data_IF_059876958961
#
_entry.id   IF_059876958961
#
_cell.length_a   1.000
_cell.length_b   1.000
_cell.length_c   1.000
_cell.angle_alpha   90.00
_cell.angle_beta   90.00
_cell.angle_gamma   90.00
#
_symmetry.space_group_name_H-M   'P 1'
#
loop_
_entity.id
_entity.type
_entity.pdbx_description
1 polymer ?
#
# COMPACT_ATOMS: atom_id res chain seq x y z
N UNK A 1 -22.36 99.81 38.21
CA UNK A 1 -21.10 98.75 38.11
C UNK A 1 -21.96 98.35 36.83
N UNK A 2 -21.81 98.60 35.42
CA UNK A 2 -22.30 97.96 34.08
C UNK A 2 -21.49 96.84 33.87
N UNK A 3 -21.83 95.39 33.79
CA UNK A 3 -21.27 94.47 33.18
C UNK A 3 -21.87 94.82 31.71
N UNK A 4 -20.09 94.60 30.86
CA UNK A 4 -20.65 94.64 29.58
C UNK A 4 -21.18 93.18 28.37
N UNK A 5 -22.63 93.51 28.29
CA UNK A 5 -23.34 92.24 27.71
C UNK A 5 -22.74 91.75 26.59
N UNK A 6 -21.47 92.18 26.02
CA UNK A 6 -20.61 91.84 25.07
C UNK A 6 -20.27 90.44 25.08
N UNK A 7 -19.73 90.18 26.62
CA UNK A 7 -18.99 88.52 26.74
C UNK A 7 -20.17 87.63 26.76
N UNK A 8 -21.65 88.10 26.79
CA UNK A 8 -22.55 86.81 26.82
C UNK A 8 -22.96 86.53 25.54
N UNK A 9 -22.47 87.90 24.89
CA UNK A 9 -23.01 87.39 22.98
C UNK A 9 -21.67 86.85 22.04
N UNK A 10 -20.31 87.34 22.71
CA UNK A 10 -19.29 86.10 22.67
C UNK A 10 -19.23 85.21 22.89
N UNK A 11 -19.91 84.53 23.73
CA UNK A 11 -19.79 83.16 24.49
C UNK A 11 -21.10 82.40 23.78
N UNK A 12 -21.77 83.14 23.13
CA UNK A 12 -23.23 82.49 22.52
C UNK A 12 -23.09 82.46 20.83
N UNK A 13 -22.37 83.43 20.45
CA UNK A 13 -21.41 83.07 18.87
C UNK A 13 -20.44 81.97 19.16
N UNK A 14 -19.51 82.05 20.39
CA UNK A 14 -18.58 80.45 19.96
C UNK A 14 -19.62 79.32 20.49
N UNK A 15 -20.37 79.01 20.86
CA UNK A 15 -21.22 78.00 21.39
C UNK A 15 -21.85 77.83 20.07
N UNK A 16 -22.77 78.31 19.12
CA UNK A 16 -23.39 78.67 17.79
C UNK A 16 -22.09 78.32 17.05
N UNK A 17 -21.05 78.45 16.86
CA UNK A 17 -19.60 77.69 15.60
C UNK A 17 -19.70 76.69 16.05
N UNK A 18 -19.15 75.99 17.50
CA UNK A 18 -19.04 74.90 17.84
C UNK A 18 -19.87 73.42 17.48
N UNK A 19 -20.60 73.89 17.26
CA UNK A 19 -22.29 72.90 16.75
C UNK A 19 -22.18 72.62 15.21
N UNK A 20 -21.54 73.53 14.44
CA UNK A 20 -21.49 73.04 12.88
C UNK A 20 -20.70 72.12 12.45
N UNK A 21 -19.33 72.20 13.49
CA UNK A 21 -18.83 71.07 12.84
C UNK A 21 -18.93 69.21 13.28
N UNK A 22 -19.75 68.88 13.95
CA UNK A 22 -20.70 67.59 14.23
C UNK A 22 -21.45 67.29 13.27
N UNK A 23 -21.72 68.08 12.25
CA UNK A 23 -22.49 67.26 11.37
C UNK A 23 -21.73 66.40 10.44
N UNK A 24 -21.98 64.88 10.86
CA UNK A 24 -21.75 63.91 10.80
C UNK A 24 -20.57 63.61 9.74
N UNK A 25 -19.55 62.82 9.74
CA UNK A 25 -18.29 61.97 9.08
C UNK A 25 -19.60 61.31 8.62
N UNK A 26 -19.97 61.31 7.34
CA UNK A 26 -20.68 59.74 6.57
C UNK A 26 -19.51 58.56 7.15
N UNK A 27 -19.74 57.60 7.52
CA UNK A 27 -18.48 56.66 7.68
C UNK A 27 -18.72 55.86 6.02
N UNK A 28 -18.10 56.36 5.54
CA UNK A 28 -17.19 55.86 3.95
C UNK A 28 -17.24 53.91 3.80
N UNK A 29 -18.63 53.39 3.27
CA UNK A 29 -18.06 51.77 2.92
C UNK A 29 -16.70 51.36 2.91
N UNK A 30 -16.29 50.73 3.71
CA UNK A 30 -15.00 49.79 3.34
C UNK A 30 -15.18 48.53 3.36
N UNK A 31 -14.25 47.59 2.89
CA UNK A 31 -13.70 46.27 3.00
C UNK A 31 -13.15 46.05 4.72
N UNK A 32 -13.74 45.18 5.30
CA UNK A 32 -13.27 44.62 6.43
C UNK A 32 -12.38 43.36 6.44
N UNK A 33 -12.29 43.14 5.28
CA UNK A 33 -11.32 42.04 4.87
C UNK A 33 -10.94 41.36 3.60
N UNK A 34 -9.77 41.55 2.99
CA UNK A 34 -9.73 41.25 1.16
C UNK A 34 -10.20 39.35 1.25
N UNK A 35 -10.96 39.99 -0.26
CA UNK A 35 -11.62 38.72 -0.64
C UNK A 35 -10.51 37.46 -1.08
N UNK A 36 -10.75 36.29 0.00
CA UNK A 36 -10.07 35.22 -0.31
C UNK A 36 -10.43 34.46 -1.55
N UNK A 37 -9.08 33.74 -2.31
CA UNK A 37 -9.05 32.61 -2.93
C UNK A 37 -9.46 31.54 -2.75
N UNK A 38 -10.65 30.98 -3.60
CA UNK A 38 -10.92 29.61 -3.67
C UNK A 38 -10.16 28.89 -4.07
N UNK A 39 -10.09 27.53 -3.54
CA UNK A 39 -9.01 26.35 -4.71
C UNK A 39 -10.93 25.28 -4.20
N UNK A 40 -11.80 24.73 -5.13
CA UNK A 40 -13.07 23.87 -5.22
C UNK A 40 -12.45 22.86 -6.45
N UNK A 41 -13.16 21.73 -6.09
CA UNK A 41 -13.30 20.75 -6.91
C UNK A 41 -14.52 20.96 -7.71
N UNK A 42 -14.08 20.53 -8.72
CA UNK A 42 -15.63 20.31 -9.59
C UNK A 42 -16.48 19.53 -9.27
N UNK A 43 -17.65 19.87 -9.34
CA UNK A 43 -18.80 19.83 -8.92
C UNK A 43 -19.34 20.04 -7.07
N UNK A 44 -18.46 20.36 -6.69
CA UNK A 44 -18.62 21.35 -5.43
C UNK A 44 -19.20 22.69 -5.46
N UNK A 45 -19.68 23.32 -4.21
CA UNK A 45 -20.09 24.29 -4.12
C UNK A 45 -18.81 25.19 -3.79
N UNK A 46 -19.16 26.52 -4.35
CA UNK A 46 -17.58 27.94 -4.08
C UNK A 46 -18.38 28.50 -3.39
N UNK A 47 -18.23 29.40 -2.61
CA UNK A 47 -18.71 30.90 -1.41
C UNK A 47 -17.60 31.66 -1.49
N UNK A 48 -17.69 32.69 -2.27
CA UNK A 48 -17.06 33.65 -1.72
C UNK A 48 -17.45 34.91 -0.68
N UNK A 49 -17.10 35.39 0.46
CA UNK A 49 -17.10 36.02 1.12
C UNK A 49 -17.06 37.46 1.09
N UNK A 50 -17.56 38.71 0.65
CA UNK A 50 -16.97 40.23 0.75
C UNK A 50 -17.61 40.44 2.24
N UNK A 51 -17.10 41.35 2.86
CA UNK A 51 -17.18 41.47 4.13
C UNK A 51 -16.80 43.55 4.33
N UNK A 52 -18.52 44.03 4.41
CA UNK A 52 -18.27 45.42 4.39
C UNK A 52 -18.92 46.54 5.47
N UNK A 53 -17.80 46.74 5.80
CA UNK A 53 -18.36 47.88 6.84
C UNK A 53 -19.13 49.03 6.22
N UNK A 54 -20.08 49.70 7.23
CA UNK A 54 -20.90 50.87 6.97
C UNK A 54 -20.92 51.29 5.97
N UNK A 55 -21.86 50.21 5.46
CA UNK A 55 -22.51 49.59 4.05
C UNK A 55 -23.87 50.68 3.61
N UNK A 56 -24.33 51.34 4.72
CA UNK A 56 -25.67 52.52 4.12
C UNK A 56 -26.39 52.46 3.53
N UNK A 57 -26.87 53.24 2.51
CA UNK A 57 -27.42 53.29 1.55
C UNK A 57 -26.63 52.26 0.26
N UNK A 58 -25.65 52.47 -0.14
CA UNK A 58 -24.84 51.84 -1.44
C UNK A 58 -25.56 50.36 -1.14
N UNK A 59 -24.59 49.83 -2.38
CA UNK A 59 -25.00 48.31 -2.85
C UNK A 59 -23.91 47.64 -2.68
N UNK A 60 -23.97 46.48 -2.71
CA UNK A 60 -22.67 45.20 -2.60
C UNK A 60 -23.13 45.17 -4.10
N UNK A 61 -21.89 44.81 -5.68
CA UNK A 61 -22.25 44.26 -6.61
C UNK A 61 -21.13 42.92 -6.64
N UNK A 62 -21.48 41.64 -7.28
CA UNK A 62 -20.61 40.57 -7.74
C UNK A 62 -20.28 41.04 -9.63
N UNK A 63 -19.48 40.50 -9.48
CA UNK A 63 -18.61 40.46 -11.22
C UNK A 63 -17.88 39.73 -11.45
N UNK A 64 -17.61 38.82 -12.57
CA UNK A 64 -16.88 38.03 -13.02
C UNK A 64 -15.71 38.86 -13.72
N UNK A 65 -14.91 39.13 -13.12
CA UNK A 65 -14.03 40.14 -13.59
C UNK A 65 -13.22 39.65 -15.32
N UNK A 66 -13.36 38.77 -15.47
CA UNK A 66 -12.63 37.93 -16.71
C UNK A 66 -13.59 38.19 -18.23
N UNK A 67 -14.58 38.07 -17.53
CA UNK A 67 -15.84 38.49 -19.00
C UNK A 67 -16.71 39.58 -18.51
N UNK A 68 -16.28 40.64 -17.72
CA UNK A 68 -17.32 41.48 -17.12
C UNK A 68 -18.66 41.59 -17.01
N UNK A 69 -18.96 40.29 -16.59
CA UNK A 69 -20.09 39.47 -16.56
C UNK A 69 -21.07 39.95 -15.24
N UNK A 70 -21.98 40.62 -14.77
CA UNK A 70 -22.47 41.20 -13.54
C UNK A 70 -23.36 39.61 -13.51
N UNK A 71 -22.62 39.23 -11.43
CA UNK A 71 -23.65 38.34 -11.11
C UNK A 71 -24.33 38.50 -10.34
N UNK A 72 -24.46 39.33 -9.65
CA UNK A 72 -25.33 39.81 -8.81
C UNK A 72 -25.38 41.33 -8.82
N UNK A 73 -26.34 42.07 -7.86
CA UNK A 73 -26.37 42.99 -7.45
C UNK A 73 -27.78 43.36 -6.59
N UNK A 74 -26.55 43.52 -5.40
CA UNK A 74 -27.08 43.47 -3.55
C UNK A 74 -27.45 42.19 -3.40
N UNK A 75 -29.07 41.84 -3.63
CA UNK A 75 -29.45 41.06 -2.91
C UNK A 75 -30.44 40.35 -4.15
N UNK A 76 -29.76 40.70 -5.58
CA UNK A 76 -30.54 40.35 -6.73
C UNK A 76 -29.98 39.71 -7.64
N UNK A 77 -29.80 38.10 -8.00
CA UNK A 77 -28.85 37.65 -9.12
C UNK A 77 -29.17 38.55 -10.35
N UNK A 78 -28.83 38.33 -10.97
CA UNK A 78 -28.92 39.45 -12.36
C UNK A 78 -28.37 38.31 -13.51
N UNK A 79 -27.35 36.93 -13.32
CA UNK A 79 -27.05 36.43 -13.99
C UNK A 79 -27.82 35.53 -14.71
N UNK A 80 -28.21 34.87 -16.01
CA UNK A 80 -28.99 33.76 -16.14
C UNK A 80 -28.36 32.48 -15.75
N UNK A 81 -26.94 32.64 -14.83
CA UNK A 81 -26.76 30.97 -14.58
C UNK A 81 -27.38 30.30 -13.35
N UNK A 82 -28.42 29.60 -13.30
CA UNK A 82 -29.00 29.15 -11.95
C UNK A 82 -28.58 28.56 -10.82
N UNK A 83 -26.99 28.34 -11.00
CA UNK A 83 -26.05 28.05 -10.33
C UNK A 83 -25.94 28.96 -9.41
N UNK A 84 -25.76 30.13 -9.79
CA UNK A 84 -25.54 31.04 -9.21
C UNK A 84 -26.53 31.45 -7.70
N UNK A 85 -25.95 32.35 -6.64
CA UNK A 85 -26.64 32.42 -5.86
C UNK A 85 -26.44 33.66 -4.91
N UNK A 86 -26.74 34.43 -3.88
CA UNK A 86 -26.52 35.39 -3.10
C UNK A 86 -27.13 35.03 -2.10
N UNK A 87 -26.29 35.21 -0.84
CA UNK A 87 -26.89 35.41 0.84
C UNK A 87 -26.18 36.16 1.09
N UNK A 88 -27.09 36.97 2.57
CA UNK A 88 -26.17 38.21 3.08
C UNK A 88 -26.68 38.26 4.64
N UNK A 89 -26.20 38.89 5.80
CA UNK A 89 -26.28 39.23 6.96
C UNK A 89 -27.46 40.22 7.14
N UNK A 90 -27.45 41.04 6.20
CA UNK A 90 -28.34 42.08 6.05
C UNK A 90 -27.45 43.47 6.15
N UNK A 91 -26.15 43.21 6.78
CA UNK A 91 -25.63 44.44 7.54
C UNK A 91 -23.73 44.64 6.83
N UNK A 92 -22.94 43.35 7.00
CA UNK A 92 -21.81 43.23 6.43
C UNK A 92 -20.86 42.06 6.24
N UNK A 93 -22.01 40.94 6.00
CA UNK A 93 -21.71 39.71 5.29
C UNK A 93 -22.74 40.16 4.41
N UNK A 94 -21.60 39.81 3.38
CA UNK A 94 -22.04 39.74 1.53
C UNK A 94 -21.60 37.92 0.66
N UNK A 95 -22.29 37.22 0.53
CA UNK A 95 -21.82 36.32 -0.42
C UNK A 95 -22.36 36.09 -1.60
N UNK A 96 -21.47 35.25 -2.43
CA UNK A 96 -21.54 35.14 -3.98
C UNK A 96 -21.30 33.28 -3.98
N UNK A 97 -22.59 32.43 -3.74
CA UNK A 97 -22.66 30.86 -4.09
C UNK A 97 -22.49 30.28 -5.55
N UNK A 98 -21.77 29.56 -5.91
CA UNK A 98 -21.36 29.31 -7.18
C UNK A 98 -21.73 28.03 -6.88
N UNK A 99 -23.14 27.07 -6.88
CA UNK A 99 -23.40 25.67 -6.85
C UNK A 99 -22.95 24.73 -8.27
N UNK A 100 -22.37 23.48 -7.36
CA UNK A 100 -21.98 22.50 -8.76
C UNK A 100 -20.80 22.96 -9.24
N UNK A 101 -20.11 23.86 -8.93
CA UNK A 101 -18.70 24.52 -9.66
C UNK A 101 -18.34 23.07 -11.10
N UNK A 102 -18.44 24.32 -12.54
CA UNK A 102 -17.60 23.87 -13.50
C UNK A 102 -16.29 24.73 -13.91
N UNK A 103 -15.82 23.59 -14.83
CA UNK A 103 -14.49 24.30 -15.51
C UNK A 103 -14.23 26.03 -16.02
N UNK A 104 -15.83 26.26 -16.48
CA UNK A 104 -16.10 27.51 -16.87
C UNK A 104 -15.77 28.49 -15.65
N UNK A 105 -16.22 28.00 -14.15
CA UNK A 105 -16.50 29.06 -13.33
C UNK A 105 -15.42 29.19 -13.19
N UNK A 106 -13.99 28.90 -13.18
CA UNK A 106 -12.61 28.95 -12.83
C UNK A 106 -12.45 30.98 -13.67
N UNK A 107 -11.43 31.50 -12.52
CA UNK A 107 -11.66 32.74 -13.02
C UNK A 107 -11.37 34.13 -11.94
N UNK A 108 -11.33 35.16 -12.22
CA UNK A 108 -11.51 36.42 -11.25
C UNK A 108 -12.81 36.77 -11.09
N UNK A 109 -13.21 36.96 -9.73
CA UNK A 109 -14.51 37.02 -9.31
C UNK A 109 -14.34 38.63 -8.41
N UNK A 110 -14.83 39.65 -8.66
CA UNK A 110 -14.82 40.87 -7.95
C UNK A 110 -16.02 41.58 -6.99
N UNK A 111 -15.92 41.76 -5.99
CA UNK A 111 -17.22 42.12 -5.20
C UNK A 111 -16.60 43.99 -5.06
N UNK A 112 -17.75 45.08 -5.75
CA UNK A 112 -17.90 46.16 -6.05
C UNK A 112 -18.95 46.77 -4.93
N UNK A 113 -18.48 48.13 -4.49
CA UNK A 113 -19.41 49.15 -3.76
C UNK A 113 -19.22 50.22 -4.80
N UNK A 114 -21.01 50.64 -4.22
CA UNK A 114 -21.55 51.95 -6.08
C UNK A 114 -20.62 52.93 -5.39
N UNK A 115 -19.60 52.88 -4.63
CA UNK A 115 -19.52 54.53 -4.13
C UNK A 115 -18.69 55.36 -5.13
N UNK A 116 -18.37 56.90 -4.66
CA UNK A 116 -17.87 57.69 -5.83
C UNK A 116 -16.54 57.98 -5.44
N UNK A 117 -15.07 57.52 -5.38
CA UNK A 117 -14.75 56.76 -6.52
C UNK A 117 -15.41 55.32 -6.03
N UNK A 118 -15.72 54.40 -7.31
CA UNK A 118 -15.92 52.82 -7.05
C UNK A 118 -15.26 51.97 -6.06
N UNK A 119 -15.49 51.60 -4.97
CA UNK A 119 -14.57 50.88 -4.19
C UNK A 119 -14.48 49.22 -4.63
N UNK A 120 -13.58 48.24 -4.90
CA UNK A 120 -13.69 47.02 -5.54
C UNK A 120 -12.57 46.10 -4.64
N UNK A 121 -12.22 44.78 -4.38
CA UNK A 121 -11.61 43.78 -4.92
C UNK A 121 -11.98 42.86 -5.11
N UNK A 122 -10.87 41.50 -5.34
CA UNK A 122 -11.17 40.53 -6.09
C UNK A 122 -10.56 39.40 -5.48
N UNK A 123 -11.18 38.50 -5.76
CA UNK A 123 -10.52 36.87 -5.77
C UNK A 123 -10.71 35.72 -6.37
N UNK A 124 -10.21 34.88 -6.40
CA UNK A 124 -9.83 34.06 -7.76
C UNK A 124 -10.48 32.97 -7.33
N UNK A 125 -11.52 32.24 -8.48
CA UNK A 125 -11.65 30.98 -7.78
C UNK A 125 -10.83 29.69 -8.68
N UNK A 126 -10.21 29.26 -8.15
CA UNK A 126 -9.45 27.87 -8.84
C UNK A 126 -10.07 26.27 -8.89
N UNK A 127 -10.40 25.97 -9.62
CA UNK A 127 -11.37 24.33 -10.18
C UNK A 127 -10.47 23.46 -10.62
N UNK A 128 -10.27 22.94 -9.62
CA UNK A 128 -9.47 21.45 -9.35
C UNK A 128 -10.29 20.43 -10.05
N UNK A 129 -9.67 19.54 -10.66
CA UNK A 129 -9.98 18.64 -10.99
C UNK A 129 -9.11 17.27 -11.14
N UNK A 130 -9.86 16.08 -9.96
CA UNK A 130 -9.49 14.76 -9.56
C UNK A 130 -9.01 14.37 -11.01
N UNK A 131 -7.75 13.17 -10.63
CA UNK A 131 -7.22 12.60 -12.03
C UNK A 131 -8.47 11.51 -12.42
N UNK A 132 -8.27 10.84 -13.31
CA UNK A 132 -9.28 10.40 -14.15
C UNK A 132 -7.95 9.52 -15.26
N UNK A 133 -8.19 8.32 -15.68
CA UNK A 133 -7.31 7.79 -16.81
C UNK A 133 -8.08 8.07 -18.63
N UNK A 134 -7.07 8.47 -19.21
CA UNK A 134 -7.24 8.29 -20.63
C UNK A 134 -7.38 6.98 -21.49
N UNK A 135 -8.66 5.79 -21.59
CA UNK A 135 -8.55 4.67 -21.64
C UNK A 135 -8.13 4.30 -22.93
N UNK A 136 -7.84 5.35 -23.96
CA UNK A 136 -7.11 5.19 -25.06
C UNK A 136 -5.80 4.82 -25.12
N UNK A 137 -4.77 5.98 -24.37
CA UNK A 137 -3.20 5.85 -23.66
C UNK A 137 -3.60 5.38 -22.71
N UNK A 138 -3.74 4.01 -21.95
CA UNK A 138 -3.54 3.34 -20.95
C UNK A 138 -3.83 2.11 -21.33
N UNK A 139 -2.30 1.02 -20.82
CA UNK A 139 -2.20 -0.23 -21.69
C UNK A 139 -3.97 -0.87 -20.65
N UNK A 140 -3.91 -2.05 -21.40
CA UNK A 140 -4.33 -3.30 -20.61
C UNK A 140 -3.21 -4.39 -20.21
N UNK A 141 -3.89 -5.61 -19.99
CA UNK A 141 -2.92 -6.81 -19.79
C UNK A 141 -2.39 -6.75 -20.52
N UNK A 142 -1.08 -7.44 -20.40
CA UNK A 142 -0.11 -7.52 -21.79
C UNK A 142 0.85 -8.95 -21.43
N UNK A 143 1.07 -10.16 -22.79
CA UNK A 143 1.73 -11.10 -23.35
C UNK A 143 2.69 -10.83 -23.44
N UNK A 144 4.51 -11.09 -22.96
CA UNK A 144 5.44 -10.97 -23.66
C UNK A 144 6.21 -12.37 -23.88
N UNK A 145 7.04 -12.91 -24.53
CA UNK A 145 8.10 -13.90 -24.71
C UNK A 145 9.26 -13.12 -23.48
N UNK A 146 9.58 -14.80 -23.01
CA UNK A 146 10.76 -14.41 -22.00
C UNK A 146 11.91 -13.94 -23.08
N UNK A 147 12.57 -12.88 -21.80
CA UNK A 147 13.64 -12.01 -22.93
C UNK A 147 13.70 -11.07 -23.94
N UNK A 148 11.95 -10.74 -24.08
CA UNK A 148 11.37 -10.00 -25.01
C UNK A 148 11.64 -8.17 -24.17
N UNK A 149 10.69 -7.06 -24.82
CA UNK A 149 10.30 -6.16 -24.05
C UNK A 149 8.45 -6.01 -23.68
N UNK A 150 8.49 -5.32 -22.76
CA UNK A 150 7.25 -5.41 -21.92
C UNK A 150 7.40 -3.83 -21.89
N UNK A 151 6.28 -3.24 -22.56
CA UNK A 151 6.04 -2.06 -22.53
C UNK A 151 4.25 -1.19 -22.32
N UNK A 152 4.41 -0.77 -20.99
CA UNK A 152 2.86 -0.38 -20.72
C UNK A 152 3.18 0.71 -20.77
N UNK A 153 1.86 1.66 -20.86
CA UNK A 153 1.61 3.04 -20.57
C UNK A 153 0.43 3.41 -19.90
N UNK A 154 0.73 4.18 -19.18
CA UNK A 154 -0.57 4.95 -18.28
C UNK A 154 -0.75 6.65 -18.34
N UNK A 155 -1.95 6.43 -18.96
CA UNK A 155 -2.12 8.16 -18.71
C UNK A 155 -3.27 8.91 -18.27
N UNK A 156 -3.44 9.97 -17.54
CA UNK A 156 -4.52 10.59 -16.66
C UNK A 156 -4.48 11.98 -17.11
N UNK A 157 -5.74 12.44 -17.02
CA UNK A 157 -6.18 13.53 -17.02
C UNK A 157 -6.25 14.55 -15.94
N UNK A 158 -6.59 15.35 -15.47
CA UNK A 158 -7.16 16.44 -14.22
C UNK A 158 -6.29 17.50 -13.92
N UNK A 159 -6.80 18.80 -12.98
CA UNK A 159 -6.05 20.24 -13.16
C UNK A 159 -5.78 20.14 -11.29
N UNK A 160 -4.85 20.60 -10.95
CA UNK A 160 -3.37 20.11 -11.59
C UNK A 160 -3.23 19.08 -12.59
N UNK A 161 -2.26 18.96 -13.64
CA UNK A 161 -1.82 17.76 -14.17
C UNK A 161 -1.11 16.53 -13.20
N UNK A 162 -1.83 15.22 -13.44
CA UNK A 162 -1.35 14.25 -12.88
C UNK A 162 -0.09 13.46 -12.80
N UNK A 163 0.53 13.30 -11.55
CA UNK A 163 1.87 12.22 -11.52
C UNK A 163 1.55 10.99 -11.56
N UNK A 164 2.10 10.01 -12.76
CA UNK A 164 1.69 8.86 -12.30
C UNK A 164 2.86 8.03 -12.62
N UNK A 165 2.83 6.84 -11.12
CA UNK A 165 3.43 6.13 -10.39
C UNK A 165 3.43 4.54 -10.86
N UNK A 166 4.68 3.75 -10.96
CA UNK A 166 4.33 2.49 -11.26
C UNK A 166 4.82 2.07 -9.93
N UNK A 167 3.98 0.92 -9.65
CA UNK A 167 4.59 -0.38 -8.28
C UNK A 167 4.05 -2.11 -8.58
N UNK A 168 4.93 -2.79 -8.23
CA UNK A 168 4.45 -3.96 -7.84
C UNK A 168 3.61 -4.23 -6.88
N UNK A 169 2.21 -4.78 -7.03
CA UNK A 169 0.88 -5.47 -6.22
C UNK A 169 1.55 -6.17 -5.24
N UNK A 170 2.65 -6.51 -5.40
CA UNK A 170 3.41 -8.12 -4.62
C UNK A 170 3.99 -7.27 -3.39
N UNK A 171 4.40 -5.80 -3.70
CA UNK A 171 5.42 -4.78 -2.69
C UNK A 171 6.72 -5.71 -3.40
N UNK A 172 7.43 -6.11 -3.95
CA UNK A 172 8.63 -6.49 -4.73
C UNK A 172 9.15 -5.18 -5.90
N UNK A 173 10.13 -5.05 -5.69
CA UNK A 173 11.02 -3.86 -6.20
C UNK A 173 10.47 -3.98 -7.82
N UNK A 174 10.55 -3.49 -8.94
CA UNK A 174 10.21 -3.12 -10.18
C UNK A 174 11.96 -3.23 -10.47
N UNK A 175 12.29 -3.99 -11.55
CA UNK A 175 13.49 -4.30 -12.12
C UNK A 175 13.88 -3.30 -13.52
N UNK A 176 14.72 -2.20 -13.25
CA UNK A 176 14.29 -1.44 -14.67
C UNK A 176 15.78 -2.39 -15.56
N UNK A 177 16.13 -2.40 -16.36
CA UNK A 177 17.20 -2.74 -17.04
C UNK A 177 17.49 -1.80 -18.31
N UNK A 178 18.91 -1.67 -18.03
CA UNK A 178 19.69 -0.87 -18.68
C UNK A 178 20.07 -0.86 -20.12
N UNK A 179 20.33 -0.32 -21.46
CA UNK A 179 20.91 -1.27 -22.70
C UNK A 179 22.33 -1.78 -22.08
N UNK A 180 23.19 -1.07 -21.13
CA UNK A 180 23.84 -1.88 -20.92
C UNK A 180 24.38 -2.94 -19.94
N UNK A 181 22.77 -3.76 -19.56
CA UNK A 181 22.60 -4.62 -18.92
C UNK A 181 22.67 -4.08 -17.50
N UNK A 182 22.49 -2.99 -16.77
CA UNK A 182 22.80 -2.39 -15.42
C UNK A 182 21.31 -2.85 -15.15
N UNK A 183 20.92 -3.50 -13.85
CA UNK A 183 20.35 -4.01 -13.26
C UNK A 183 19.46 -2.99 -11.68
N UNK A 184 18.75 -1.78 -12.07
CA UNK A 184 18.22 -1.25 -11.19
C UNK A 184 17.19 -1.63 -10.63
N UNK A 185 16.85 -1.91 -9.39
CA UNK A 185 15.89 -2.10 -8.55
C UNK A 185 14.99 -0.95 -8.15
N UNK A 186 13.85 -0.72 -8.16
CA UNK A 186 12.91 0.50 -7.59
C UNK A 186 11.51 0.18 -6.88
N UNK A 187 11.59 0.74 -6.21
CA UNK A 187 10.26 0.60 -5.42
C UNK A 187 8.94 0.73 -6.06
N UNK A 188 9.13 2.18 -6.70
CA UNK A 188 8.34 2.89 -7.21
C UNK A 188 9.10 3.73 -8.64
N UNK A 189 8.76 3.64 -9.65
CA UNK A 189 8.97 3.94 -11.02
C UNK A 189 7.99 5.31 -11.37
N UNK A 190 8.44 6.72 -11.65
CA UNK A 190 7.99 7.61 -11.77
C UNK A 190 8.15 8.08 -13.33
N UNK A 191 7.08 7.47 -14.21
CA UNK A 191 6.90 8.01 -15.61
C UNK A 191 5.27 7.52 -16.26
N UNK A 192 4.58 7.61 -17.16
CA UNK A 192 3.38 7.56 -17.71
C UNK A 192 3.68 6.02 -18.04
N UNK A 193 5.10 5.82 -18.97
CA UNK A 193 5.49 4.55 -20.22
C UNK A 193 6.46 3.75 -18.71
N UNK A 194 6.08 2.38 -18.51
CA UNK A 194 7.16 1.64 -17.90
C UNK A 194 7.66 0.87 -19.21
N UNK A 195 8.91 0.66 -19.43
CA UNK A 195 9.41 -0.44 -19.98
C UNK A 195 10.67 -0.90 -19.59
N UNK A 196 10.24 -2.72 -19.45
CA UNK A 196 11.16 -3.50 -18.82
C UNK A 196 11.65 -4.00 -20.21
N UNK A 197 12.80 -4.06 -20.24
CA UNK A 197 13.66 -4.80 -21.76
C UNK A 197 14.07 -5.85 -20.54
N UNK A 198 14.49 -6.62 -21.74
CA UNK A 198 14.61 -8.63 -21.36
C UNK A 198 14.28 -9.36 -19.91
N UNK A 199 13.06 -9.09 -20.42
CA UNK A 199 11.79 -9.50 -19.33
C UNK A 199 12.11 -11.09 -18.78
N UNK A 200 12.47 -11.24 -17.67
CA UNK A 200 12.05 -12.23 -16.97
C UNK A 200 10.64 -12.95 -16.56
N UNK A 201 10.73 -14.32 -16.19
CA UNK A 201 9.85 -14.79 -15.64
C UNK A 201 9.28 -14.23 -14.42
N UNK A 202 10.30 -13.64 -13.45
CA UNK A 202 10.22 -13.07 -12.22
C UNK A 202 9.64 -11.54 -12.30
N UNK A 203 9.98 -11.13 -13.42
CA UNK A 203 9.03 -10.06 -13.77
C UNK A 203 7.73 -10.00 -14.25
N UNK A 204 7.04 -11.53 -13.88
CA UNK A 204 5.65 -11.98 -14.12
C UNK A 204 4.87 -11.10 -12.93
N UNK A 205 3.88 -10.91 -12.85
CA UNK A 205 2.83 -10.36 -12.19
C UNK A 205 2.13 -8.88 -12.09
N UNK A 206 1.42 -8.50 -11.13
CA UNK A 206 0.27 -7.25 -11.27
C UNK A 206 0.98 -6.49 -10.65
N UNK A 207 1.10 -5.40 -12.16
CA UNK A 207 1.80 -3.50 -11.88
C UNK A 207 0.50 -2.94 -11.48
N UNK A 208 1.17 -1.64 -10.75
CA UNK A 208 0.00 -0.59 -9.95
C UNK A 208 0.21 0.27 -10.84
N UNK A 209 -0.53 0.93 -11.50
CA UNK A 209 -0.10 2.41 -11.98
C UNK A 209 -1.17 3.58 -11.34
N UNK A 210 -0.49 4.43 -10.48
CA UNK A 210 -1.51 5.32 -9.99
C UNK A 210 -1.01 7.03 -10.32
N UNK A 211 -2.25 7.15 -10.48
CA UNK A 211 -2.40 9.15 -10.57
C UNK A 211 -2.80 9.64 -9.86
N UNK A 212 -2.40 10.32 -9.43
CA UNK A 212 -2.32 11.60 -8.24
C UNK A 212 -1.55 13.03 -8.55
N UNK A 213 -3.19 14.16 -8.12
CA UNK A 213 -2.36 15.49 -8.19
C UNK A 213 -2.60 16.66 -7.26
N UNK A 214 -2.82 15.86 -6.00
CA UNK A 214 -3.54 16.14 -4.73
C UNK A 214 -4.62 16.83 -4.62
N UNK A 215 -5.39 16.34 -5.48
CA UNK A 215 -7.25 16.67 -5.28
C UNK A 215 -7.65 15.19 -5.34
N UNK A 216 -8.28 14.82 -4.40
CA UNK A 216 -8.72 13.32 -4.09
C UNK A 216 -9.97 13.28 -4.47
N UNK A 217 -10.41 12.07 -5.12
CA UNK A 217 -9.72 10.70 -4.99
C UNK A 217 -8.24 10.59 -6.31
N UNK A 218 -7.09 9.71 -5.47
CA UNK A 218 -6.39 9.32 -6.15
C UNK A 218 -6.95 8.03 -7.31
N UNK A 219 -6.47 7.55 -8.41
CA UNK A 219 -7.29 7.01 -9.05
C UNK A 219 -5.85 5.64 -9.21
N UNK A 220 -6.15 3.95 -9.62
CA UNK A 220 -5.08 3.74 -9.74
C UNK A 220 -5.70 2.59 -10.49
N UNK A 221 -4.89 1.87 -11.39
CA UNK A 221 -5.30 0.94 -12.66
C UNK A 221 -4.42 -0.27 -12.76
N UNK A 222 -4.76 -1.46 -12.72
CA UNK A 222 -4.00 -2.77 -12.33
C UNK A 222 -3.98 -3.16 -13.48
N UNK A 223 -2.64 -3.80 -14.01
CA UNK A 223 -2.22 -4.27 -15.31
C UNK A 223 -1.29 -5.48 -15.29
N UNK A 224 -1.79 -6.51 -15.73
CA UNK A 224 -0.88 -8.28 -15.44
C UNK A 224 -0.13 -7.87 -16.47
N UNK A 225 1.51 -8.24 -16.48
CA UNK A 225 2.34 -8.60 -17.15
C UNK A 225 2.81 -10.14 -17.05
N UNK A 226 2.12 -11.00 -18.27
CA UNK A 226 2.33 -12.69 -18.29
C UNK A 226 3.91 -12.68 -19.06
N UNK A 227 4.50 -13.15 -18.81
CA UNK A 227 5.95 -13.71 -19.50
C UNK A 227 5.53 -15.37 -20.40
N UNK A 228 5.65 -15.43 -21.25
CA UNK A 228 5.59 -16.83 -22.13
C UNK A 228 6.94 -17.41 -22.29
N UNK A 229 6.87 -18.47 -21.66
CA UNK A 229 7.88 -19.21 -22.23
C UNK A 229 7.68 -21.05 -21.89
N UNK A 230 9.01 -21.96 -22.49
CA UNK A 230 9.06 -23.14 -22.68
C UNK A 230 8.99 -23.79 -21.19
N UNK A 231 7.97 -25.07 -21.35
CA UNK A 231 8.24 -25.74 -19.90
C UNK A 231 10.06 -26.11 -19.70
N UNK A 232 10.21 -25.72 -18.34
CA UNK A 232 11.52 -26.32 -17.69
C UNK A 232 11.48 -27.39 -16.88
N UNK A 233 11.82 -28.28 -16.87
CA UNK A 233 11.93 -29.37 -15.56
C UNK A 233 13.56 -29.48 -14.67
N UNK A 234 12.89 -29.03 -13.38
CA UNK A 234 14.12 -29.48 -12.33
C UNK A 234 14.03 -30.81 -11.52
N UNK A 235 15.04 -31.51 -11.99
CA UNK A 235 14.82 -32.85 -11.16
C UNK A 235 15.86 -32.70 -10.56
N UNK A 236 15.26 -33.58 -8.45
CA UNK A 236 16.42 -32.86 -7.31
C UNK A 236 17.14 -34.53 -7.04
N UNK A 237 16.88 -35.23 -7.79
CA UNK A 237 17.34 -36.78 -7.87
C UNK A 237 17.33 -37.55 -9.17
N UNK A 238 18.56 -37.60 -9.74
CA UNK A 238 17.76 -38.51 -10.92
C UNK A 238 18.18 -39.69 -11.41
N UNK A 239 18.47 -40.51 -9.79
CA UNK A 239 18.75 -41.68 -9.64
C UNK A 239 17.85 -42.04 -7.77
N UNK A 240 17.15 -42.40 -7.88
CA UNK A 240 16.75 -43.24 -6.67
C UNK A 240 16.42 -44.16 -6.34
N UNK A 241 17.01 -44.58 -4.95
CA UNK A 241 17.15 -46.20 -4.61
C UNK A 241 15.76 -46.62 -3.59
N UNK A 242 15.28 -47.89 -3.56
CA UNK A 242 14.66 -48.10 -2.76
C UNK A 242 14.48 -49.81 -2.29
N UNK A 243 14.26 -50.04 -0.93
CA UNK A 243 14.02 -51.47 -0.78
C UNK A 243 13.38 -52.21 -1.53
N UNK A 244 12.57 -53.25 -2.28
CA UNK A 244 12.05 -54.06 -2.26
C UNK A 244 10.74 -54.19 -1.45
N UNK A 245 9.35 -53.85 -1.43
CA UNK A 245 8.13 -53.75 -0.73
C UNK A 245 8.26 -52.73 -0.04
N UNK A 246 9.05 -51.36 -0.43
CA UNK A 246 8.82 -50.16 0.59
C UNK A 246 8.04 -49.40 -0.88
N UNK A 247 7.17 -48.45 -0.09
CA UNK A 247 6.52 -47.13 -0.70
C UNK A 247 8.07 -46.18 -1.51
N UNK A 248 8.20 -45.46 -2.16
CA UNK A 248 9.30 -44.76 -2.92
C UNK A 248 8.31 -43.79 -3.98
N UNK A 249 8.93 -42.05 -3.17
CA UNK A 249 8.33 -41.23 -3.93
C UNK A 249 9.10 -40.56 -4.72
N UNK A 250 9.04 -39.83 -6.03
CA UNK A 250 9.78 -38.89 -7.30
C UNK A 250 9.27 -38.50 -7.21
N UNK A 251 10.03 -36.56 -7.47
CA UNK A 251 9.33 -35.65 -7.80
C UNK A 251 10.04 -35.16 -8.92
N UNK A 252 9.21 -34.13 -9.42
CA UNK A 252 9.97 -32.91 -10.73
C UNK A 252 9.10 -31.91 -10.42
N UNK A 253 10.11 -30.68 -10.35
CA UNK A 253 9.39 -29.44 -10.46
C UNK A 253 9.26 -28.70 -11.99
N UNK A 254 8.22 -28.18 -12.46
CA UNK A 254 7.98 -27.44 -13.42
C UNK A 254 8.15 -26.33 -13.56
N UNK A 255 8.61 -25.06 -14.68
CA UNK A 255 8.09 -24.23 -14.18
C UNK A 255 7.69 -24.33 -15.85
N UNK A 256 6.59 -23.20 -16.25
CA UNK A 256 5.81 -23.33 -17.68
C UNK A 256 4.85 -22.11 -17.57
N UNK A 257 4.72 -21.18 -18.72
CA UNK A 257 3.44 -20.27 -18.66
C UNK A 257 3.58 -20.65 -20.39
N UNK A 258 2.27 -20.29 -20.91
CA UNK A 258 1.40 -21.31 -20.42
C UNK A 258 1.27 -22.38 -19.51
N UNK A 259 0.64 -22.64 -19.09
CA UNK A 259 0.90 -23.60 -18.20
C UNK A 259 0.56 -24.91 -18.23
N UNK A 260 1.46 -26.34 -18.24
CA UNK A 260 1.97 -27.10 -19.07
C UNK A 260 0.20 -28.24 -18.59
N UNK A 261 0.90 -28.95 -19.32
CA UNK A 261 -0.07 -30.24 -18.86
C UNK A 261 1.32 -31.51 -18.47
N UNK A 262 1.16 -31.89 -17.00
CA UNK A 262 2.61 -32.61 -16.81
C UNK A 262 1.77 -34.11 -16.49
N UNK A 263 3.08 -35.07 -16.77
CA UNK A 263 2.20 -36.22 -16.50
C UNK A 263 3.58 -37.03 -16.39
N UNK A 264 3.25 -38.56 -16.01
CA UNK A 264 4.21 -39.24 -15.97
C UNK A 264 4.33 -40.42 -17.09
N UNK A 265 5.72 -41.12 -17.78
CA UNK A 265 5.83 -41.79 -18.45
C UNK A 265 6.95 -42.86 -18.24
N UNK A 266 6.42 -44.65 -17.95
CA UNK A 266 7.73 -45.72 -18.20
C UNK A 266 8.44 -45.59 -19.37
N UNK A 267 9.76 -46.48 -19.52
CA UNK A 267 11.08 -46.35 -20.16
C UNK A 267 9.94 -47.08 -21.51
N UNK A 268 8.72 -48.38 -20.76
CA UNK A 268 8.46 -48.25 -22.16
C UNK A 268 7.44 -47.37 -22.88
N UNK A 269 7.52 -45.95 -22.66
CA UNK A 269 6.35 -45.62 -23.11
C UNK A 269 4.71 -45.36 -22.77
N UNK A 270 4.76 -45.77 -21.71
CA UNK A 270 3.24 -46.34 -20.73
C UNK A 270 3.09 -44.90 -20.24
N UNK A 271 1.79 -44.36 -19.84
CA UNK A 271 1.26 -43.60 -18.90
C UNK A 271 1.37 -43.78 -18.08
N UNK A 272 1.88 -43.07 -17.04
CA UNK A 272 1.83 -43.61 -15.31
C UNK A 272 0.53 -42.83 -15.08
N UNK A 273 -0.63 -43.66 -14.64
CA UNK A 273 -1.75 -43.22 -14.31
C UNK A 273 -2.49 -43.72 -12.53
N UNK A 274 -3.39 -42.37 -11.66
CA UNK A 274 -2.99 -43.26 -10.16
C UNK A 274 -4.08 -44.70 -9.98
N UNK A 275 -3.12 -45.31 -9.41
CA UNK A 275 -4.29 -46.46 -9.30
C UNK A 275 -3.73 -47.47 -7.56
N UNK A 276 -4.22 -48.31 -7.20
CA UNK A 276 -3.65 -48.89 -5.99
C UNK A 276 -1.96 -49.03 -6.17
N UNK A 277 -1.39 -49.02 -7.32
CA UNK A 277 0.00 -49.44 -7.36
C UNK A 277 0.86 -47.56 -7.20
N UNK A 278 0.52 -46.75 -8.14
CA UNK A 278 0.60 -45.62 -8.50
C UNK A 278 -0.57 -44.55 -8.19
N UNK A 279 0.48 -43.55 -7.02
CA UNK A 279 0.29 -42.35 -6.82
C UNK A 279 0.39 -41.08 -7.91
N UNK A 280 -0.42 -40.34 -8.45
CA UNK A 280 0.45 -39.08 -9.43
C UNK A 280 -0.24 -37.77 -8.65
N UNK A 281 0.65 -37.14 -8.34
CA UNK A 281 0.05 -35.63 -7.23
C UNK A 281 0.76 -34.75 -8.16
N UNK A 282 -0.02 -33.92 -8.64
CA UNK A 282 0.63 -32.78 -9.28
C UNK A 282 -0.28 -31.28 -8.33
N UNK A 283 0.73 -30.52 -7.25
CA UNK A 283 0.84 -29.30 -6.68
C UNK A 283 0.96 -27.76 -7.73
N UNK A 284 0.37 -27.27 -7.61
CA UNK A 284 0.74 -25.47 -8.20
C UNK A 284 1.22 -25.19 -6.65
N UNK A 285 2.31 -24.58 -7.46
CA UNK A 285 3.14 -24.01 -6.09
C UNK A 285 3.23 -22.62 -6.17
N UNK A 286 3.12 -22.11 -7.69
CA UNK A 286 3.30 -20.10 -8.16
C UNK A 286 2.56 -20.26 -9.31
N UNK A 287 2.40 -18.93 -10.19
CA UNK A 287 1.81 -18.74 -11.02
C UNK A 287 2.23 -19.41 -12.00
N UNK A 288 3.93 -19.32 -12.45
CA UNK A 288 4.57 -21.00 -13.20
C UNK A 288 5.02 -22.12 -12.67
N UNK A 289 5.02 -22.31 -11.24
CA UNK A 289 5.74 -23.41 -10.87
C UNK A 289 4.42 -24.81 -10.75
N UNK A 290 4.75 -25.67 -10.80
CA UNK A 290 4.12 -26.52 -10.69
C UNK A 290 5.17 -27.92 -9.72
N UNK A 291 5.07 -28.78 -8.94
CA UNK A 291 5.79 -30.02 -8.67
C UNK A 291 4.75 -31.05 -8.92
N UNK A 292 5.12 -32.31 -9.39
CA UNK A 292 4.73 -33.47 -9.72
C UNK A 292 5.69 -34.47 -9.32
N UNK A 293 5.04 -35.45 -8.31
CA UNK A 293 4.98 -36.03 -7.43
C UNK A 293 4.55 -37.61 -8.07
N UNK A 294 5.05 -38.83 -8.19
CA UNK A 294 5.44 -39.99 -8.47
C UNK A 294 5.33 -40.74 -6.93
N UNK A 295 4.93 -41.53 -6.38
CA UNK A 295 4.13 -42.35 -5.34
C UNK A 295 4.06 -44.14 -5.82
N UNK A 296 4.86 -44.42 -5.58
CA UNK A 296 5.21 -46.17 -6.37
C UNK A 296 4.97 -46.86 -5.05
N UNK A 297 4.33 -47.73 -4.95
CA UNK A 297 3.59 -48.31 -3.55
C UNK A 297 4.01 -49.88 -3.71
N UNK A 298 4.57 -50.29 -2.59
CA UNK A 298 5.20 -51.70 -2.61
C UNK A 298 6.04 -51.96 -3.76
N UNK A 299 7.25 -51.25 -3.92
CA UNK A 299 7.99 -51.26 -4.58
C UNK A 299 8.73 -53.35 -4.97
N UNK A 300 7.97 -53.46 -6.65
CA UNK A 300 8.99 -54.37 -7.08
C UNK A 300 9.80 -54.45 -7.58
N UNK A 301 10.54 -55.46 -8.48
CA UNK A 301 11.89 -55.59 -9.60
C UNK A 301 11.28 -55.16 -10.89
N UNK A 302 10.05 -55.80 -10.87
CA UNK A 302 9.13 -54.99 -12.06
C UNK A 302 8.91 -53.43 -12.38
N UNK A 303 9.39 -52.88 -10.74
CA UNK A 303 8.65 -51.27 -11.31
C UNK A 303 10.29 -50.51 -11.33
N UNK A 304 11.37 -51.47 -10.98
CA UNK A 304 12.45 -50.49 -11.68
C UNK A 304 12.79 -50.12 -12.54
N UNK A 305 13.22 -49.10 -12.94
CA UNK A 305 14.13 -48.51 -14.51
C UNK A 305 13.70 -47.14 -14.62
N UNK A 306 13.39 -46.55 -15.72
CA UNK A 306 13.62 -45.31 -15.55
C UNK A 306 11.53 -44.54 -15.61
N UNK A 307 11.76 -43.77 -15.25
CA UNK A 307 10.34 -42.74 -15.08
C UNK A 307 10.75 -41.41 -15.50
N UNK A 308 9.81 -40.97 -16.51
CA UNK A 308 10.06 -39.21 -17.38
C UNK A 308 9.09 -38.54 -16.53
N UNK A 309 9.31 -37.65 -16.29
CA UNK A 309 7.99 -36.34 -15.75
C UNK A 309 8.26 -35.80 -17.17
N UNK A 310 6.73 -35.77 -18.04
CA UNK A 310 7.02 -35.05 -19.04
C UNK A 310 5.94 -33.65 -18.75
N UNK A 311 6.26 -32.77 -19.46
CA UNK A 311 5.57 -31.15 -19.79
C UNK A 311 5.22 -30.55 -20.91
N UNK A 312 4.69 -30.32 -21.24
CA UNK A 312 3.69 -30.04 -22.28
C UNK A 312 2.76 -28.66 -22.61
N UNK A 313 3.19 -27.78 -23.04
CA UNK A 313 2.41 -26.55 -23.07
C UNK A 313 2.53 -25.89 -24.85
N UNK A 314 1.51 -25.05 -25.07
CA UNK A 314 1.48 -24.27 -26.38
C UNK A 314 3.34 -24.33 -26.81
N UNK A 315 4.31 -23.71 -26.16
CA UNK A 315 5.39 -23.51 -26.93
C UNK A 315 6.13 -24.43 -27.44
N UNK A 316 5.77 -25.60 -26.55
CA UNK A 316 7.03 -27.25 -26.62
C UNK A 316 7.04 -28.33 -25.36
N UNK A 317 7.30 -28.87 -25.87
CA UNK A 317 7.09 -30.43 -24.74
C UNK A 317 8.83 -30.22 -24.17
N UNK A 318 8.84 -30.67 -22.95
CA UNK A 318 10.18 -31.29 -22.42
C UNK A 318 10.19 -32.27 -21.52
N UNK A 319 11.12 -33.51 -21.52
CA UNK A 319 11.13 -34.25 -20.31
C UNK A 319 12.12 -34.37 -19.70
N UNK A 320 12.06 -35.03 -18.65
CA UNK A 320 13.61 -35.22 -18.02
C UNK A 320 12.95 -36.81 -17.04
N UNK A 321 14.30 -37.58 -17.14
CA UNK A 321 14.46 -39.18 -16.62
C UNK A 321 15.10 -39.09 -15.30
N UNK A 322 14.06 -40.22 -14.36
CA UNK A 322 14.37 -40.73 -13.03
C UNK A 322 14.74 -41.87 -13.15
N UNK A 323 15.75 -42.33 -12.57
CA UNK A 323 15.72 -43.48 -12.81
C UNK A 323 15.46 -44.67 -11.51
N UNK A 324 14.76 -45.51 -10.79
CA UNK A 324 14.81 -46.24 -9.75
C UNK A 324 15.22 -47.20 -9.30
N UNK A 325 15.66 -47.74 -8.70
CA UNK A 325 16.98 -48.88 -8.73
C UNK A 325 16.70 -49.52 -7.00
N UNK A 326 16.82 -51.02 -7.12
CA UNK A 326 16.63 -51.46 -6.02
C UNK A 326 17.63 -51.48 -5.47
N UNK A 327 17.69 -51.61 -3.99
CA UNK A 327 18.88 -51.53 -2.92
C UNK A 327 18.81 -52.50 -1.81
N UNK A 328 19.68 -53.58 -1.84
CA UNK A 328 19.28 -54.27 -0.87
C UNK A 328 18.61 -53.74 0.64
N UNK A 329 17.80 -54.41 1.11
CA UNK A 329 17.13 -54.36 2.52
C UNK A 329 18.00 -54.49 3.48
N UNK A 330 17.79 -53.96 4.55
CA UNK A 330 18.91 -54.81 6.03
C UNK A 330 18.67 -56.09 6.21
N UNK A 331 19.14 -56.90 5.97
CA UNK A 331 19.76 -58.41 5.79
C UNK A 331 19.59 -58.79 7.72
N UNK A 332 17.84 -59.06 7.61
CA UNK A 332 17.57 -59.31 9.31
C UNK A 332 18.67 -60.92 9.19
N UNK A 333 19.34 -60.64 9.69
CA UNK A 333 19.98 -62.27 10.08
C UNK A 333 18.89 -62.74 11.08
N UNK A 334 18.04 -63.86 10.65
CA UNK A 334 17.04 -65.02 11.35
C UNK A 334 18.54 -65.49 12.14
N UNK A 335 19.26 -65.28 13.13
CA UNK A 335 19.21 -66.40 14.57
C UNK A 335 18.63 -66.92 14.65
N UNK A 336 18.66 -68.74 14.47
CA UNK A 336 18.02 -69.36 15.06
C UNK A 336 18.04 -69.50 15.84
N UNK A 337 17.81 -69.30 17.33
CA UNK A 337 18.08 -69.96 18.36
C UNK A 337 18.30 -71.87 18.81
N UNK A 338 19.65 -71.96 18.35
CA UNK A 338 20.07 -73.06 18.32
C UNK A 338 20.32 -73.26 20.16
N UNK A 339 19.73 -74.21 20.96
CA UNK A 339 19.34 -74.35 22.21
C UNK A 339 21.05 -74.97 22.93
N UNK A 340 21.61 -74.44 23.09
CA UNK A 340 22.48 -74.63 24.16
C UNK A 340 22.69 -74.20 25.26
N UNK A 341 22.51 -74.75 26.52
CA UNK A 341 22.12 -74.49 27.85
C UNK A 341 23.40 -75.14 28.41
N UNK A 342 24.45 -74.06 28.55
CA UNK A 342 25.51 -74.02 29.63
C UNK A 342 25.73 -73.48 30.83
N UNK A 343 25.90 -73.97 32.04
CA UNK A 343 25.86 -73.47 33.28
C UNK A 343 26.84 -72.61 33.23
N UNK A 344 26.45 -71.84 34.28
CA UNK A 344 27.24 -70.83 35.12
C UNK A 344 27.94 -70.89 36.24
N UNK A 345 28.95 -71.58 36.13
CA UNK A 345 29.83 -71.31 37.74
C UNK A 345 29.98 -70.13 38.25
N UNK A 346 29.84 -69.34 38.88
CA UNK A 346 30.14 -68.26 39.65
C UNK A 346 31.98 -68.58 40.01
N UNK A 347 32.23 -67.72 40.46
CA UNK A 347 33.75 -67.22 40.78
C UNK A 347 33.89 -65.34 40.97
N UNK A 348 34.25 -64.81 42.22
CA UNK A 348 34.16 -64.04 42.93
C UNK A 348 35.51 -63.46 42.51
N UNK A 349 35.63 -61.97 43.44
CA UNK A 349 36.79 -61.71 42.81
C UNK A 349 37.93 -61.23 44.04
N UNK A 350 39.12 -60.96 43.16
CA UNK A 350 40.35 -60.43 43.90
C UNK A 350 40.86 -59.02 44.09
N UNK A 351 41.22 -58.24 44.50
CA UNK A 351 41.60 -56.91 44.89
C UNK A 351 43.30 -56.95 44.25
N UNK A 352 43.24 -55.44 44.00
CA UNK A 352 44.34 -54.75 43.78
C UNK A 352 46.14 -55.07 43.61
N UNK A 353 46.82 -54.03 43.84
CA UNK A 353 46.75 -52.80 43.69
C UNK A 353 47.83 -52.26 43.28
N UNK A 354 47.57 -50.68 43.15
CA UNK A 354 48.40 -49.37 43.17
C UNK A 354 49.89 -49.67 42.37
N UNK A 355 50.21 -48.13 41.54
CA UNK A 355 51.13 -47.46 41.54
C UNK A 355 51.00 -46.10 40.50
N UNK A 356 50.99 -45.19 40.08
CA UNK A 356 51.77 -44.21 40.72
C UNK A 356 52.56 -43.60 39.29
N UNK A 357 53.01 -42.40 39.39
CA UNK A 357 54.28 -41.46 38.63
C UNK A 357 54.12 -41.77 37.22
N UNK A 358 54.17 -40.30 36.62
CA UNK A 358 54.71 -39.24 36.72
C UNK A 358 54.37 -37.86 35.58
N UNK A 359 54.16 -36.98 36.27
CA UNK A 359 54.61 -35.60 35.68
C UNK A 359 55.69 -35.46 34.80
N UNK A 360 55.58 -34.21 33.89
CA UNK A 360 56.21 -33.03 33.38
C UNK A 360 55.26 -32.28 32.14
N UNK A 361 55.04 -31.40 31.79
CA UNK A 361 55.69 -29.93 32.14
C UNK A 361 55.92 -29.52 30.41
N UNK A 362 54.97 -28.62 29.86
CA UNK A 362 55.90 -27.26 29.21
C UNK A 362 55.95 -27.66 27.55
N UNK A 363 55.39 -26.45 26.56
CA UNK A 363 55.55 -25.24 26.90
C UNK A 363 54.93 -24.87 25.29
N UNK A 364 54.10 -23.49 25.78
CA UNK A 364 53.91 -22.57 24.95
C UNK A 364 53.85 -22.49 23.18
N UNK A 365 52.63 -21.85 22.32
CA UNK A 365 52.60 -21.27 21.46
C UNK A 365 51.35 -21.13 20.63
N UNK A 366 51.23 -19.58 20.52
CA UNK A 366 49.79 -18.84 19.81
C UNK A 366 49.53 -19.47 18.51
N UNK A 367 48.54 -19.64 17.98
CA UNK A 367 48.10 -19.00 16.66
C UNK A 367 46.68 -18.99 16.81
N UNK A 368 45.79 -18.01 15.90
CA UNK A 368 44.31 -17.51 15.83
C UNK A 368 44.38 -18.55 14.11
N UNK A 369 42.66 -19.17 13.93
CA UNK A 369 42.41 -19.07 12.99
C UNK A 369 41.24 -19.62 13.08
N UNK A 370 39.61 -18.56 13.35
CA UNK A 370 38.27 -19.06 13.33
C UNK A 370 38.00 -20.01 11.95
N UNK A 371 36.84 -21.17 12.52
CA UNK A 371 36.35 -21.65 11.16
C UNK A 371 35.11 -21.74 12.45
N UNK A 372 33.81 -21.36 12.03
CA UNK A 372 33.07 -21.44 12.50
C UNK A 372 31.76 -23.00 12.21
N UNK A 373 31.63 -23.94 12.78
CA UNK A 373 31.05 -25.20 13.19
C UNK A 373 29.57 -25.07 13.57
N UNK A 374 28.68 -25.20 12.45
CA UNK A 374 27.07 -25.38 12.71
C UNK A 374 27.14 -26.54 13.06
N UNK A 375 26.58 -27.03 14.45
CA UNK A 375 26.22 -28.22 15.14
C UNK A 375 24.91 -28.04 14.77
N UNK A 376 24.17 -29.14 14.23
CA UNK A 376 22.55 -29.61 14.17
C UNK A 376 21.92 -29.95 15.09
N UNK A 377 21.34 -29.85 15.82
CA UNK A 377 20.43 -30.40 16.68
C UNK A 377 18.73 -31.14 15.76
N UNK A 378 18.79 -32.66 15.81
CA UNK A 378 17.72 -33.16 15.31
C UNK A 378 17.04 -33.59 16.84
N UNK A 379 15.53 -32.59 16.83
CA UNK A 379 14.40 -33.33 17.44
C UNK A 379 13.53 -33.87 16.38
N UNK A 380 13.52 -35.09 16.70
CA UNK A 380 12.09 -35.72 15.91
C UNK A 380 11.26 -35.72 17.26
N UNK A 381 9.78 -35.12 16.63
CA UNK A 381 8.99 -35.31 17.17
C UNK A 381 7.75 -36.37 15.97
N UNK A 382 7.48 -37.35 16.69
CA UNK A 382 6.18 -38.35 15.80
C UNK A 382 4.89 -37.83 16.35
N UNK A 383 3.98 -37.88 15.31
CA UNK A 383 2.73 -37.96 15.15
C UNK A 383 1.85 -38.31 16.17
N UNK A 384 0.62 -38.85 16.93
CA UNK A 384 -0.31 -39.35 17.47
C UNK A 384 -1.21 -38.40 16.81
N UNK A 385 -2.02 -39.33 16.21
CA UNK A 385 -3.45 -39.02 15.55
C UNK A 385 -4.54 -39.17 16.83
N UNK A 386 -5.25 -38.16 17.43
CA UNK A 386 -6.43 -38.61 17.96
C UNK A 386 -7.79 -37.39 17.77
N UNK A 387 -8.55 -37.29 17.10
CA UNK A 387 -9.72 -36.82 16.52
C UNK A 387 -10.64 -36.23 18.15
N UNK A 388 -10.05 -35.16 18.35
CA UNK A 388 -11.42 -35.06 19.32
C UNK A 388 -11.86 -32.81 18.98
N UNK A 389 -13.37 -33.15 18.78
CA UNK A 389 -13.64 -32.02 18.26
C UNK A 389 -13.98 -31.48 19.54
N UNK A 390 -13.39 -30.59 19.77
CA UNK A 390 -13.65 -29.14 20.87
C UNK A 390 -13.47 -27.43 20.46
N UNK A 391 -14.26 -26.79 20.55
CA UNK A 391 -14.70 -25.65 20.28
C UNK A 391 -13.99 -24.99 20.98
N UNK A 392 -12.77 -24.68 20.93
CA UNK A 392 -12.09 -23.28 21.41
C UNK A 392 -12.04 -22.35 21.08
N UNK A 393 -12.66 -21.11 21.34
CA UNK A 393 -12.57 -19.51 21.56
C UNK A 393 -10.99 -19.41 21.81
N UNK A 394 -10.64 -19.04 20.68
CA UNK A 394 -9.23 -18.46 20.81
C UNK A 394 -9.04 -16.79 21.15
N UNK A 395 -8.97 -16.51 22.31
CA UNK A 395 -8.25 -15.23 22.74
C UNK A 395 -7.27 -14.64 22.44
N UNK A 396 -6.58 -14.26 21.54
CA UNK A 396 -6.05 -13.14 21.01
C UNK A 396 -5.57 -11.95 21.71
N UNK A 397 -4.53 -12.24 22.20
CA UNK A 397 -3.90 -11.23 23.37
C UNK A 397 -3.38 -9.74 22.04
N UNK A 398 -4.56 -8.95 22.32
CA UNK A 398 -3.72 -7.33 21.42
C UNK A 398 -2.84 -7.08 21.05
N UNK A 399 -2.04 -7.09 19.50
CA UNK A 399 -0.98 -6.20 19.38
C UNK A 399 -0.34 -4.94 19.96
N UNK A 400 0.66 -5.23 19.83
CA UNK A 400 1.52 -3.89 20.24
C UNK A 400 0.38 -2.48 19.65
N UNK A 401 0.24 -2.45 18.71
CA UNK A 401 -0.48 -1.44 17.79
C UNK A 401 -1.83 -1.12 18.12
N UNK A 402 -2.62 -2.27 18.68
CA UNK A 402 -3.83 -2.46 18.95
C UNK A 402 -3.89 -2.13 20.31
N UNK A 403 -3.00 -2.22 21.50
CA UNK A 403 -2.61 -1.16 22.78
C UNK A 403 -2.69 -0.05 22.38
N UNK A 404 -2.05 0.68 21.15
CA UNK A 404 -1.53 2.12 21.32
C UNK A 404 -2.86 2.96 20.90
N UNK A 405 -3.33 2.65 20.08
CA UNK A 405 -4.42 2.94 19.04
C UNK A 405 -6.08 2.64 20.19
N UNK A 406 -6.01 1.69 21.30
CA UNK A 406 -6.89 2.15 22.31
C UNK A 406 -6.27 2.85 23.90
N UNK A 407 -5.06 3.11 23.95
CA UNK A 407 -4.46 4.14 24.57
C UNK A 407 -4.87 5.51 23.77
N UNK A 408 -4.46 6.07 22.41
CA UNK A 408 -4.89 7.05 21.97
C UNK A 408 -6.53 7.33 21.83
N UNK A 409 -7.20 6.69 21.83
CA UNK A 409 -8.61 6.70 21.89
C UNK A 409 -9.44 7.05 23.38
N UNK A 410 -8.90 6.60 24.32
CA UNK A 410 -8.90 6.70 25.83
C UNK A 410 -8.26 8.43 25.95
N UNK A 411 -7.34 8.89 25.35
CA UNK A 411 -6.88 10.41 25.62
C UNK A 411 -7.50 11.09 24.82
N UNK A 412 -7.92 10.62 23.15
CA UNK A 412 -9.03 11.41 22.60
C UNK A 412 -10.49 11.53 23.80
N UNK A 413 -10.83 10.85 23.71
CA UNK A 413 -12.42 10.29 24.94
C UNK A 413 -12.09 11.61 26.63
N UNK A 414 -10.70 11.66 26.61
CA UNK A 414 -10.65 12.35 28.02
C UNK A 414 -10.98 14.08 27.83
N UNK A 415 -10.31 14.25 26.62
CA UNK A 415 -10.17 15.74 25.96
C UNK A 415 -11.59 16.21 25.94
N UNK A 416 -12.47 15.34 25.42
CA UNK A 416 -14.04 16.07 24.79
C UNK A 416 -14.63 15.85 26.02
N UNK A 417 -14.35 15.91 26.99
CA UNK A 417 -15.22 15.83 28.56
C UNK A 417 -15.31 16.62 29.16
N UNK A 418 -13.90 17.96 29.04
CA UNK A 418 -13.87 18.55 29.71
C UNK A 418 -13.97 20.18 29.25
N UNK A 419 -13.97 20.46 27.97
CA UNK A 419 -14.00 22.01 27.34
C UNK A 419 -15.25 22.01 26.56
N UNK A 420 -15.93 21.26 26.34
CA UNK A 420 -17.20 21.56 25.56
C UNK A 420 -18.86 21.32 26.13
N UNK A 421 -19.54 22.13 27.21
CA UNK A 421 -20.46 22.08 27.50
C UNK A 421 -21.34 22.98 26.23
N UNK A 422 -22.72 22.03 25.86
CA UNK A 422 -23.68 22.91 24.57
C UNK A 422 -22.87 23.33 23.15
N UNK A 423 -22.62 22.85 22.35
CA UNK A 423 -22.89 23.09 21.28
C UNK A 423 -23.02 21.85 19.85
N UNK A 424 -23.55 21.44 19.47
CA UNK A 424 -23.62 20.33 18.24
C UNK A 424 -22.67 21.11 17.27
N UNK A 425 -21.78 20.10 16.99
CA UNK A 425 -21.11 20.17 15.55
C UNK A 425 -20.47 18.74 15.38
N UNK A 426 -20.68 18.23 14.54
CA UNK A 426 -19.86 16.82 14.11
C UNK A 426 -18.09 17.45 13.77
N UNK A 427 -17.14 16.64 14.43
CA UNK A 427 -15.85 16.99 14.00
C UNK A 427 -15.27 15.79 13.14
N UNK A 428 -15.17 15.65 12.10
CA UNK A 428 -14.37 14.93 11.46
C UNK A 428 -13.14 14.73 12.07
N UNK A 429 -12.55 13.02 12.21
CA UNK A 429 -11.26 13.19 12.98
C UNK A 429 -9.95 13.45 12.14
N UNK A 430 -10.05 14.04 11.17
CA UNK A 430 -8.30 14.44 10.55
C UNK A 430 -8.37 15.76 10.75
N UNK A 431 -9.06 16.90 11.34
CA UNK A 431 -8.79 18.29 12.05
C UNK A 431 -7.95 17.94 13.60
N UNK A 432 -8.49 17.13 14.22
CA UNK A 432 -7.79 16.95 15.36
C UNK A 432 -5.75 16.92 15.49
N UNK A 433 -5.42 16.26 14.31
CA UNK A 433 -4.09 16.29 14.30
C UNK A 433 -3.43 17.83 13.95
N UNK A 434 -3.87 18.39 13.03
CA UNK A 434 -3.41 19.77 13.28
C UNK A 434 -3.60 21.33 14.14
N UNK A 435 -4.78 20.86 14.91
CA UNK A 435 -4.34 21.51 15.67
C UNK A 435 -3.16 21.02 17.03
N UNK A 436 -2.57 19.94 17.50
CA UNK A 436 -1.97 19.80 18.06
C UNK A 436 -0.21 20.52 17.42
N UNK A 437 -0.60 20.86 16.04
CA UNK A 437 1.17 20.70 15.91
C UNK A 437 1.05 23.03 15.55
N UNK A 438 -0.10 23.69 15.74
CA UNK A 438 -0.41 24.68 15.88
C UNK A 438 0.14 25.54 17.36
N UNK A 439 -0.44 24.44 18.12
CA UNK A 439 -0.12 25.31 19.63
C UNK A 439 1.33 24.50 20.58
N UNK A 440 2.52 24.67 19.51
CA UNK A 440 3.79 24.53 19.66
C UNK A 440 4.32 23.59 20.70
N UNK A 441 2.99 22.37 21.23
CA UNK A 441 3.33 21.16 22.37
C UNK A 441 4.46 20.29 22.15
N UNK A 442 5.41 20.28 22.14
CA UNK A 442 6.26 19.63 21.79
C UNK A 442 6.59 17.90 23.09
N UNK A 443 6.00 17.13 22.98
CA UNK A 443 6.06 16.22 23.57
C UNK A 443 7.30 15.68 23.44
N UNK A 444 8.56 15.67 24.51
CA UNK A 444 9.90 15.14 23.93
C UNK A 444 9.30 13.64 24.65
N UNK A 445 8.95 12.39 24.08
CA UNK A 445 9.30 11.13 24.59
C UNK A 445 10.71 10.79 24.74
N UNK A 446 11.16 10.75 26.23
CA UNK A 446 12.04 9.97 26.44
C UNK A 446 12.20 8.43 26.51
N UNK A 447 12.68 7.70 25.48
CA UNK A 447 13.02 6.57 25.53
C UNK A 447 14.19 5.92 26.96
N UNK A 448 14.02 5.51 27.55
CA UNK A 448 14.63 3.70 27.94
C UNK A 448 14.09 2.67 28.15
#
# INVERSE_FOLDING_TARGET
MQQPWWSIYLLAIFMLGLDSKLVGQAFQPEFAEPLMNLTVPIGRDATFRCLVQNLGGYRVGWVKADTKAIQAIHVHVITNNHRVGVSHNGQTVWNLHIRNVQEEDRGQYMCQINTDPMKSQMGYLEVVIPPDFIPEETSGDIMVPEGGTAKVSCRARGMPEPRVLWRREDGADIVIRDPNGTKTKVAMYDKEVLALTKISRSDMGAYLCIASNGVPPSVSKRITIKVHFHPVIQVPNQLVGAPLGTDVTIECYVESSPKSINYWVRDSNEMVISSSKYEVVNTVMSSFESRMALTVRRLTSADVGGYRCVAKNSLGEVDSVIRLYEIPGPTVKNTSPANKREEYRYSTPIEGPDNQFGSADRSDDEDERDIGTYTTDRHSNAYKNENVTRNRTINYSPTTEQKLNNKVRKIINKFDIEEFGNNRCCVHSLFAINCVLSLGIIVVLDYT
#
